data_IF_037014324020
#
_entry.id   IF_037014324020
#
_cell.length_a   1.000
_cell.length_b   1.000
_cell.length_c   1.000
_cell.angle_alpha   90.00
_cell.angle_beta   90.00
_cell.angle_gamma   90.00
#
_symmetry.space_group_name_H-M   'P 1'
#
loop_
_entity.id
_entity.type
_entity.pdbx_description
1 polymer ?
#
# COMPACT_ATOMS: atom_id res chain seq x y z
N UNK A 1 38.23 -44.13 -49.42
CA UNK A 1 37.03 -44.01 -49.21
C UNK A 1 36.36 -43.13 -47.67
N UNK A 2 35.93 -42.43 -47.29
CA UNK A 2 35.32 -42.18 -45.92
C UNK A 2 36.17 -42.65 -44.75
N UNK A 3 35.65 -41.76 -43.72
CA UNK A 3 35.04 -40.71 -43.11
C UNK A 3 35.31 -40.36 -41.88
N UNK A 4 36.36 -39.30 -42.53
CA UNK A 4 36.94 -38.67 -41.13
C UNK A 4 36.27 -37.26 -40.19
N UNK A 5 35.30 -37.05 -40.80
CA UNK A 5 34.69 -35.72 -40.77
C UNK A 5 33.27 -36.17 -39.79
N UNK A 6 32.93 -37.31 -39.07
CA UNK A 6 31.54 -37.58 -38.24
C UNK A 6 31.89 -36.54 -36.77
N UNK A 7 32.98 -36.85 -36.46
CA UNK A 7 33.30 -36.74 -34.93
C UNK A 7 33.24 -35.37 -34.09
N UNK A 8 33.40 -34.52 -34.89
CA UNK A 8 33.33 -32.73 -34.53
C UNK A 8 31.75 -32.10 -34.95
N UNK A 9 31.51 -32.87 -35.00
CA UNK A 9 29.63 -32.05 -35.35
C UNK A 9 28.68 -33.02 -33.96
N UNK A 10 29.09 -34.06 -33.04
CA UNK A 10 28.43 -34.29 -31.99
C UNK A 10 29.03 -33.90 -30.66
N UNK A 11 30.04 -32.88 -31.07
CA UNK A 11 30.33 -32.16 -29.54
C UNK A 11 30.13 -30.96 -29.39
N UNK A 12 29.44 -30.06 -30.99
CA UNK A 12 29.15 -28.68 -30.80
C UNK A 12 27.70 -29.10 -30.41
N UNK A 13 26.91 -30.05 -30.48
CA UNK A 13 25.53 -30.59 -29.80
C UNK A 13 25.07 -30.55 -28.81
N UNK A 14 25.90 -30.88 -27.80
CA UNK A 14 26.28 -31.47 -26.57
C UNK A 14 26.08 -29.74 -25.60
N UNK A 15 26.67 -28.65 -26.35
CA UNK A 15 26.77 -27.73 -25.38
C UNK A 15 25.45 -26.67 -26.15
N UNK A 16 24.62 -27.09 -27.23
CA UNK A 16 23.97 -26.20 -27.59
C UNK A 16 22.59 -26.40 -26.50
N UNK A 17 23.07 -27.65 -25.97
CA UNK A 17 21.52 -28.38 -24.90
C UNK A 17 21.53 -27.52 -23.62
N UNK A 18 22.57 -26.75 -23.45
CA UNK A 18 22.56 -25.90 -22.18
C UNK A 18 21.66 -24.66 -22.43
N UNK A 19 21.81 -23.94 -23.01
CA UNK A 19 21.26 -22.73 -23.35
C UNK A 19 19.38 -22.83 -22.87
N UNK A 20 18.80 -23.96 -22.99
CA UNK A 20 17.37 -23.88 -22.62
C UNK A 20 16.81 -24.66 -21.54
N UNK A 21 17.25 -24.08 -20.62
CA UNK A 21 16.46 -24.54 -19.57
C UNK A 21 16.01 -23.69 -19.09
N UNK A 22 14.52 -23.44 -19.38
CA UNK A 22 13.82 -22.52 -18.47
C UNK A 22 13.86 -22.41 -16.93
N UNK A 23 14.77 -21.60 -16.67
CA UNK A 23 14.58 -21.11 -15.33
C UNK A 23 13.73 -20.41 -14.76
N UNK A 24 12.29 -21.56 -14.92
CA UNK A 24 11.10 -20.96 -14.14
C UNK A 24 11.76 -21.72 -12.68
N UNK A 25 12.20 -20.53 -12.11
CA UNK A 25 11.89 -20.22 -10.67
C UNK A 25 10.59 -20.39 -10.46
N UNK A 26 10.28 -21.75 -10.17
CA UNK A 26 8.75 -22.12 -9.12
C UNK A 26 9.54 -21.51 -7.55
N UNK A 27 8.85 -20.05 -7.43
CA UNK A 27 9.06 -19.17 -6.40
C UNK A 27 8.31 -20.54 -5.31
N UNK A 28 9.29 -20.39 -4.16
CA UNK A 28 9.00 -21.51 -3.17
C UNK A 28 7.82 -20.39 -2.04
N UNK A 29 6.65 -21.34 -1.74
CA UNK A 29 5.69 -20.75 -1.52
C UNK A 29 6.11 -20.64 0.18
N UNK A 30 5.67 -19.63 0.97
CA UNK A 30 5.99 -19.64 2.47
C UNK A 30 4.63 -19.39 2.90
N UNK A 31 4.82 -20.43 4.07
CA UNK A 31 3.41 -20.27 4.99
C UNK A 31 3.15 -18.48 5.65
N UNK A 32 2.11 -17.72 5.53
CA UNK A 32 2.14 -16.27 5.70
C UNK A 32 2.19 -16.67 7.27
N UNK A 33 1.35 -17.47 8.10
CA UNK A 33 1.23 -17.28 9.27
C UNK A 33 2.51 -17.56 10.00
N UNK A 34 3.90 -17.75 9.27
CA UNK A 34 4.91 -17.73 10.33
C UNK A 34 5.71 -16.82 9.84
N UNK A 35 5.30 -15.80 9.78
CA UNK A 35 5.93 -14.24 9.32
C UNK A 35 5.45 -13.59 10.83
N UNK A 36 6.03 -12.51 10.85
CA UNK A 36 6.27 -11.98 11.78
C UNK A 36 5.85 -10.28 11.12
N UNK A 37 4.92 -9.68 11.50
CA UNK A 37 3.52 -9.81 12.36
C UNK A 37 2.73 -10.90 10.98
N UNK A 38 2.31 -12.31 11.79
CA UNK A 38 1.66 -12.96 10.99
C UNK A 38 0.10 -12.95 9.91
N UNK A 39 0.51 -12.97 8.54
CA UNK A 39 -0.89 -12.73 7.68
C UNK A 39 -1.50 -13.79 7.93
N UNK A 40 -3.10 -13.14 7.68
CA UNK A 40 -3.76 -14.66 6.86
C UNK A 40 -3.48 -15.31 6.42
N UNK A 41 -3.96 -16.76 6.48
CA UNK A 41 -3.53 -18.22 5.94
C UNK A 41 -3.61 -17.97 4.27
N UNK A 42 -4.50 -17.32 4.25
CA UNK A 42 -5.24 -17.30 2.45
C UNK A 42 -4.25 -15.97 1.86
N UNK A 43 -3.25 -15.50 2.60
CA UNK A 43 -2.27 -14.49 1.81
C UNK A 43 -1.12 -15.70 1.18
N UNK A 44 -0.77 -15.11 -0.40
CA UNK A 44 0.06 -15.69 -1.34
C UNK A 44 1.95 -14.94 -1.08
N UNK A 45 2.17 -15.71 -0.25
CA UNK A 45 3.55 -15.15 0.01
C UNK A 45 4.81 -16.23 -0.83
N UNK A 46 5.75 -15.42 -1.65
CA UNK A 46 6.38 -16.14 -2.11
C UNK A 46 8.22 -15.91 -1.90
N UNK A 47 8.79 -16.57 -1.54
CA UNK A 47 10.36 -16.23 -1.18
C UNK A 47 10.93 -15.80 -2.69
N UNK A 48 11.73 -14.68 -2.66
CA UNK A 48 12.51 -13.96 -3.55
C UNK A 48 13.76 -13.32 -3.06
N UNK A 49 14.61 -14.43 -3.18
CA UNK A 49 16.30 -14.32 -2.93
C UNK A 49 15.42 -14.31 -1.58
N UNK A 50 16.64 -13.87 -0.79
CA UNK A 50 16.97 -13.60 0.71
C UNK A 50 15.52 -12.63 1.53
N UNK A 51 14.49 -12.11 0.21
CA UNK A 51 13.21 -12.34 0.99
C UNK A 51 12.08 -12.80 0.60
N UNK A 52 11.25 -12.83 1.79
CA UNK A 52 9.79 -13.24 1.24
C UNK A 52 9.27 -11.95 0.91
N UNK A 53 7.94 -11.96 -0.38
CA UNK A 53 7.19 -11.09 -0.72
C UNK A 53 6.02 -11.58 -0.45
N UNK A 54 5.23 -10.87 -0.05
CA UNK A 54 3.45 -11.27 0.22
C UNK A 54 2.76 -10.25 -0.36
N UNK A 55 1.89 -10.53 -1.18
CA UNK A 55 0.47 -9.59 -1.93
C UNK A 55 -0.49 -9.62 -0.51
N UNK A 56 -0.77 -8.25 0.08
CA UNK A 56 -1.38 -7.99 0.85
C UNK A 56 -2.72 -7.30 0.83
N UNK A 57 -2.59 -6.95 -0.60
CA UNK A 57 -4.17 -6.19 -0.99
C UNK A 57 -5.32 -6.70 -0.32
N UNK A 58 -6.47 -6.16 -0.25
CA UNK A 58 -7.78 -6.09 -0.04
C UNK A 58 -8.57 -5.76 -1.16
N UNK A 59 -9.39 -6.42 -1.81
CA UNK A 59 -10.74 -6.56 -2.04
C UNK A 59 -11.33 -4.73 -1.66
N UNK A 60 -12.11 -4.50 -2.88
CA UNK A 60 -12.99 -3.70 -2.35
C UNK A 60 -13.82 -3.39 -0.85
N UNK A 61 -13.86 -2.93 0.04
CA UNK A 61 -14.55 -3.02 1.26
C UNK A 61 -15.33 -1.65 1.19
N UNK A 62 -16.65 -1.95 1.60
CA UNK A 62 -17.12 -0.93 2.03
C UNK A 62 -17.58 -0.27 3.75
N UNK A 63 -17.15 0.68 4.20
CA UNK A 63 -17.55 1.23 5.95
C UNK A 63 -18.73 2.63 5.56
N UNK A 64 -18.83 2.35 6.88
CA UNK A 64 -20.55 3.43 7.17
C UNK A 64 -20.46 3.95 8.40
N UNK A 65 -20.03 5.01 8.43
CA UNK A 65 -20.12 5.92 9.95
C UNK A 65 -18.99 5.73 10.46
N UNK A 66 -17.67 5.21 10.17
CA UNK A 66 -16.61 5.07 11.04
C UNK A 66 -15.98 6.72 11.65
N UNK A 67 -16.23 6.92 12.71
CA UNK A 67 -15.53 7.97 13.11
C UNK A 67 -13.59 8.08 12.50
N UNK A 68 -13.77 9.06 11.90
CA UNK A 68 -11.97 9.91 11.40
C UNK A 68 -12.07 11.33 12.22
N UNK A 69 -10.56 10.88 12.95
CA UNK A 69 -9.73 11.64 13.46
C UNK A 69 -8.78 12.30 12.93
N UNK A 70 -8.30 11.85 11.62
CA UNK A 70 -7.19 12.32 11.19
C UNK A 70 -6.49 13.70 10.89
N UNK A 71 -7.92 14.50 10.70
CA UNK A 71 -8.12 15.90 10.00
C UNK A 71 -7.88 16.96 11.34
N UNK A 72 -7.89 16.62 12.85
CA UNK A 72 -8.34 17.53 13.96
C UNK A 72 -8.84 18.55 13.47
N UNK A 73 -10.21 18.30 12.84
CA UNK A 73 -11.29 19.90 12.22
C UNK A 73 -11.95 20.92 13.49
N UNK A 74 -11.96 21.64 13.23
CA UNK A 74 -12.58 22.68 14.72
C UNK A 74 -13.94 22.58 14.72
N UNK A 75 -14.69 21.79 13.88
CA UNK A 75 -16.25 21.05 13.60
C UNK A 75 -16.54 19.86 14.55
N UNK A 76 -15.47 19.32 15.13
CA UNK A 76 -15.37 17.81 15.57
C UNK A 76 -15.06 16.43 14.85
N UNK A 77 -15.60 15.53 15.14
CA UNK A 77 -14.72 14.34 14.77
C UNK A 77 -16.49 14.25 13.77
N UNK A 78 -15.55 14.07 12.24
CA UNK A 78 -16.28 13.40 10.74
C UNK A 78 -16.15 12.27 11.23
N UNK A 79 -17.13 11.70 10.53
CA UNK A 79 -17.86 10.20 10.51
C UNK A 79 -18.01 9.85 8.92
N UNK A 80 -17.00 8.95 8.49
CA UNK A 80 -16.70 8.95 7.15
C UNK A 80 -17.41 7.32 6.58
N UNK A 81 -18.02 7.61 5.38
CA UNK A 81 -18.59 6.54 4.65
C UNK A 81 -18.09 6.45 2.97
N UNK A 82 -17.90 4.92 2.77
CA UNK A 82 -16.95 5.41 1.38
C UNK A 82 -17.21 3.82 0.81
N UNK A 83 -16.28 3.56 0.19
CA UNK A 83 -15.49 2.32 -0.49
C UNK A 83 -14.05 2.46 -0.61
N UNK A 84 -13.54 1.65 0.06
CA UNK A 84 -11.90 1.54 -0.06
C UNK A 84 -11.18 0.16 -0.80
N UNK A 85 -10.25 0.86 -1.86
CA UNK A 85 -9.49 -0.52 -2.51
C UNK A 85 -7.92 -0.16 -2.18
N UNK A 86 -7.40 -1.13 -1.57
CA UNK A 86 -6.01 -0.91 -1.32
C UNK A 86 -4.96 -2.37 -1.73
N UNK A 87 -4.34 -2.12 -2.79
CA UNK A 87 -3.16 -2.99 -3.54
C UNK A 87 -1.51 -2.70 -1.86
N UNK A 88 -1.50 -3.72 -1.43
CA UNK A 88 -0.20 -3.86 -0.67
C UNK A 88 0.83 -4.74 -0.99
N UNK A 89 1.84 -4.55 -1.13
CA UNK A 89 2.78 -5.66 -1.16
C UNK A 89 3.72 -5.61 0.32
N UNK A 90 3.72 -6.90 1.12
CA UNK A 90 5.37 -6.72 2.18
C UNK A 90 6.06 -7.36 2.45
N UNK A 91 7.37 -7.58 2.31
CA UNK A 91 8.84 -7.60 1.95
C UNK A 91 9.27 -8.43 3.39
N UNK A 92 9.46 -9.41 3.38
CA UNK A 92 9.91 -10.27 4.95
C UNK A 92 11.42 -10.33 5.04
N UNK A 93 12.25 -10.48 5.66
CA UNK A 93 13.49 -10.69 6.24
C UNK A 93 13.36 -11.78 7.02
N UNK A 94 14.28 -12.75 6.90
CA UNK A 94 14.22 -13.76 8.13
C UNK A 94 12.69 -13.76 9.23
N UNK A 95 11.49 -13.83 7.79
CA UNK A 95 10.53 -13.70 8.86
C UNK A 95 10.12 -12.92 9.08
N UNK A 96 10.82 -11.52 9.59
CA UNK A 96 10.32 -10.19 9.93
C UNK A 96 10.14 -9.53 8.97
N UNK A 97 8.85 -8.58 9.03
CA UNK A 97 8.42 -7.77 8.30
C UNK A 97 9.76 -6.48 8.01
N UNK A 98 10.44 -5.99 6.85
CA UNK A 98 11.28 -4.88 6.59
C UNK A 98 10.78 -3.74 5.65
N UNK A 99 9.36 -4.29 4.89
CA UNK A 99 8.82 -2.89 4.11
C UNK A 99 7.54 -3.44 3.78
N UNK A 100 6.90 -2.19 3.50
CA UNK A 100 5.58 -2.15 2.85
C UNK A 100 5.52 -1.09 2.02
N UNK A 101 5.19 -1.70 0.50
CA UNK A 101 4.47 -0.78 -0.28
C UNK A 101 2.75 -0.67 -0.27
N UNK A 102 2.19 0.66 -0.25
CA UNK A 102 0.46 0.20 -0.25
C UNK A 102 -0.41 1.53 -1.05
N UNK A 103 -1.13 1.30 -1.96
CA UNK A 103 -1.83 1.81 -2.84
C UNK A 103 -3.06 2.17 -2.07
N UNK A 104 -3.85 3.05 -2.16
CA UNK A 104 -5.28 2.88 -1.27
C UNK A 104 -5.98 4.00 -2.60
N UNK A 105 -7.30 3.98 -2.81
CA UNK A 105 -8.21 5.01 -3.06
C UNK A 105 -9.53 4.64 -2.41
N UNK A 106 -9.83 5.65 -1.85
CA UNK A 106 -11.25 5.88 -1.19
C UNK A 106 -11.90 6.76 -2.16
N UNK A 107 -13.16 6.26 -2.05
CA UNK A 107 -14.39 7.13 -2.56
C UNK A 107 -15.72 7.10 -1.27
N UNK A 108 -15.78 8.42 -0.79
CA UNK A 108 -16.97 8.21 0.37
C UNK A 108 -17.41 9.78 0.25
N UNK A 109 -17.88 10.32 1.68
CA UNK A 109 -18.91 11.21 1.94
C UNK A 109 -17.99 11.39 3.49
N UNK A 110 -18.51 12.12 3.66
CA UNK A 110 -18.18 12.92 5.13
C UNK A 110 -19.17 13.57 6.08
N UNK A 111 -19.56 13.31 7.04
CA UNK A 111 -20.68 13.88 8.15
C UNK A 111 -20.18 13.97 9.49
N UNK A 112 -20.87 15.07 10.17
CA UNK A 112 -20.61 15.21 11.27
C UNK A 112 -21.94 14.34 12.01
N UNK A 113 -22.48 13.41 11.70
CA UNK A 113 -23.35 12.44 12.39
C UNK A 113 -22.50 11.15 12.46
N UNK A 114 -23.08 10.48 13.69
CA UNK A 114 -22.50 8.71 13.68
C UNK A 114 -23.29 8.29 13.08
N UNK A 115 -24.35 8.49 12.78
CA UNK A 115 -25.88 7.63 12.58
C UNK A 115 -25.69 8.08 10.25
N UNK A 116 -24.89 9.12 10.35
CA UNK A 116 -25.08 9.58 8.78
C UNK A 116 -26.59 10.08 8.35
N UNK A 117 -27.06 10.90 9.24
CA UNK A 117 -28.07 11.80 9.21
C UNK A 117 -27.86 13.51 9.06
N UNK A 118 -26.51 13.51 9.34
CA UNK A 118 -26.32 15.43 8.96
C UNK A 118 -25.93 15.44 7.16
N UNK A 119 -26.25 16.69 7.07
CA UNK A 119 -25.34 17.05 5.74
C UNK A 119 -23.95 16.38 5.15
N UNK A 120 -23.95 15.88 4.15
CA UNK A 120 -22.37 15.36 3.74
C UNK A 120 -22.15 15.87 2.61
N UNK A 121 -20.48 15.69 2.61
CA UNK A 121 -19.33 16.81 1.89
C UNK A 121 -18.78 15.70 1.44
N UNK A 122 -18.98 15.39 -0.14
CA UNK A 122 -18.08 14.13 -1.22
C UNK A 122 -16.80 14.24 -1.13
N UNK A 123 -15.79 13.37 -1.37
CA UNK A 123 -14.30 13.10 -1.46
C UNK A 123 -14.08 12.29 -2.35
N UNK A 124 -12.70 12.10 -2.54
CA UNK A 124 -12.26 10.91 -3.13
C UNK A 124 -10.64 11.21 -2.75
N UNK A 125 -9.44 10.33 -2.67
CA UNK A 125 -8.05 9.99 -1.50
C UNK A 125 -7.62 8.87 -2.59
N UNK A 126 -6.52 9.27 -2.99
CA UNK A 126 -5.46 8.63 -3.80
C UNK A 126 -4.53 8.49 -2.96
N UNK A 127 -4.19 7.45 -2.00
CA UNK A 127 -3.06 7.74 -1.24
C UNK A 127 -2.02 6.23 -1.89
N UNK A 128 -0.90 6.66 -1.54
CA UNK A 128 0.13 5.68 -2.38
C UNK A 128 1.49 6.19 -1.20
N UNK A 129 1.97 5.38 -0.46
CA UNK A 129 2.83 4.97 0.38
C UNK A 129 4.00 3.83 0.56
N UNK A 130 5.39 4.21 0.88
CA UNK A 130 6.26 2.96 1.27
C UNK A 130 6.42 3.14 3.01
N UNK A 131 6.72 2.41 3.38
CA UNK A 131 7.27 2.19 4.99
C UNK A 131 8.16 1.52 5.18
N UNK A 132 9.17 1.68 5.56
CA UNK A 132 10.14 0.59 5.96
C UNK A 132 10.00 0.61 8.08
N UNK A 133 10.14 -0.14 7.80
CA UNK A 133 10.53 -0.94 10.11
C UNK A 133 11.74 -0.55 10.07
N UNK A 134 12.27 0.12 11.01
CA UNK A 134 13.42 0.46 11.92
C UNK A 134 13.50 -0.66 12.33
N UNK A 135 12.74 -1.16 13.48
CA UNK A 135 12.87 -2.49 14.20
C UNK A 135 11.95 -3.54 13.00
N UNK A 136 12.79 -4.43 12.74
CA UNK A 136 12.13 -5.64 11.77
C UNK A 136 10.96 -6.55 12.71
N UNK A 137 9.99 -6.59 12.03
CA UNK A 137 8.64 -7.54 12.43
C UNK A 137 8.14 -6.42 13.57
N UNK A 138 7.87 -5.31 14.15
CA UNK A 138 7.49 -4.22 14.72
C UNK A 138 6.94 -3.15 14.06
N UNK A 139 5.12 -3.17 14.00
CA UNK A 139 4.28 -2.31 13.24
C UNK A 139 4.21 -1.21 13.73
N UNK A 140 4.81 -0.55 14.89
CA UNK A 140 5.28 0.40 15.41
C UNK A 140 6.23 1.52 15.13
N UNK A 141 7.50 1.06 14.47
CA UNK A 141 8.64 1.22 14.21
C UNK A 141 8.90 1.84 12.72
N UNK A 142 7.41 1.99 12.12
CA UNK A 142 7.40 2.55 10.73
C UNK A 142 8.01 3.47 10.52
N UNK A 143 8.61 4.40 9.20
CA UNK A 143 9.00 5.18 8.90
C UNK A 143 8.03 5.49 7.51
N UNK A 144 7.05 6.24 7.33
CA UNK A 144 6.23 6.12 6.20
C UNK A 144 6.46 7.76 5.08
N UNK A 145 6.75 6.76 3.90
CA UNK A 145 7.36 7.93 2.62
C UNK A 145 5.72 7.84 2.33
N UNK A 146 5.24 9.18 1.68
CA UNK A 146 4.33 9.55 1.11
C UNK A 146 4.83 9.54 -0.32
N UNK A 147 4.09 9.45 -1.35
CA UNK A 147 4.90 9.21 -2.81
C UNK A 147 3.25 10.19 -3.21
N UNK A 148 3.05 11.50 -3.34
CA UNK A 148 2.28 12.16 -4.27
C UNK A 148 0.61 11.96 -3.54
N UNK A 149 0.44 11.86 -2.38
CA UNK A 149 -0.96 11.34 -2.19
C UNK A 149 -1.81 12.10 -2.56
N UNK A 150 -3.16 12.38 -3.02
CA UNK A 150 -4.06 13.30 -2.91
C UNK A 150 -5.35 13.09 -2.62
N UNK A 151 -6.14 13.99 -1.95
CA UNK A 151 -7.66 14.44 -1.50
C UNK A 151 -8.32 15.75 -2.52
N UNK A 152 -9.60 14.85 -3.48
CA UNK A 152 -10.18 16.05 -3.94
C UNK A 152 -11.32 15.98 -3.10
N UNK A 153 -11.88 17.51 -2.72
CA UNK A 153 -12.97 17.60 -1.81
C UNK A 153 -13.97 18.54 -3.05
N UNK A 154 -14.48 17.94 -4.01
CA UNK A 154 -15.40 18.89 -5.01
C UNK A 154 -15.95 20.16 -4.43
N UNK A 155 -17.01 20.02 -3.36
CA UNK A 155 -17.28 21.37 -2.71
C UNK A 155 -16.60 22.29 -2.47
N UNK A 156 -14.81 21.84 -2.10
CA UNK A 156 -13.90 23.06 -1.63
C UNK A 156 -13.01 23.42 -3.27
N UNK A 157 -13.66 23.12 -4.05
CA UNK A 157 -12.66 23.05 -5.71
C UNK A 157 -11.38 23.09 -5.88
N UNK A 158 -10.98 22.34 -4.96
CA UNK A 158 -9.64 22.05 -4.33
C UNK A 158 -9.29 20.99 -4.62
N UNK A 159 -7.77 20.45 -4.93
CA UNK A 159 -7.62 18.59 -4.69
C UNK A 159 -6.15 19.58 -3.58
N UNK A 160 -6.30 18.23 -2.64
CA UNK A 160 -4.99 18.34 -1.72
C UNK A 160 -3.95 17.87 -1.52
N UNK A 161 -2.95 17.83 -1.82
CA UNK A 161 -1.57 16.63 -1.60
C UNK A 161 -0.95 16.88 -0.53
N UNK A 162 -0.46 15.23 0.29
CA UNK A 162 0.42 15.31 0.93
C UNK A 162 1.67 14.42 -0.03
N UNK A 163 2.74 14.74 0.57
CA UNK A 163 4.26 14.34 0.13
C UNK A 163 5.06 14.59 0.70
N UNK A 164 6.18 13.30 1.05
CA UNK A 164 7.25 13.92 2.49
C UNK A 164 7.49 12.52 2.96
N UNK A 165 7.59 12.60 4.31
CA UNK A 165 8.63 11.34 5.20
C UNK A 165 7.86 11.90 6.66
N UNK A 166 6.77 10.66 7.27
CA UNK A 166 6.26 10.67 8.45
C UNK A 166 7.20 9.81 9.15
N UNK A 167 8.09 9.92 10.46
CA UNK A 167 8.93 9.20 11.06
C UNK A 167 7.90 8.67 12.16
N UNK A 168 8.39 7.68 12.68
CA UNK A 168 7.97 6.78 13.79
C UNK A 168 7.22 8.17 15.00
N UNK A 169 8.51 8.57 15.04
CA UNK A 169 8.04 10.05 16.61
C UNK A 169 6.98 10.75 16.20
N UNK A 170 6.09 10.87 15.06
CA UNK A 170 5.16 11.32 14.66
C UNK A 170 5.40 12.67 13.67
N UNK A 171 7.03 12.97 13.69
CA UNK A 171 7.73 14.21 12.65
C UNK A 171 7.44 13.83 10.95
N UNK A 172 7.27 14.94 10.49
CA UNK A 172 6.49 14.99 9.09
C UNK A 172 7.57 15.95 8.24
N UNK A 173 8.53 15.32 7.72
CA UNK A 173 9.28 16.34 6.34
C UNK A 173 8.70 16.36 5.21
N UNK A 174 7.28 17.50 5.20
CA UNK A 174 6.92 17.25 3.56
C UNK A 174 6.72 18.55 3.04
N UNK A 175 5.31 18.11 2.53
CA UNK A 175 3.74 18.86 2.18
C UNK A 175 2.86 18.57 1.91
N UNK A 176 1.91 19.19 3.40
CA UNK A 176 0.33 19.00 3.55
C UNK A 176 -0.09 19.95 2.89
N UNK A 177 -1.03 20.32 1.90
CA UNK A 177 -1.68 21.25 1.47
C UNK A 177 -2.94 21.62 1.96
N UNK A 178 -3.42 20.66 2.80
CA UNK A 178 -4.70 20.93 3.67
C UNK A 178 -4.62 21.71 4.82
N UNK A 179 -4.97 22.94 4.02
CA UNK A 179 -4.63 24.26 5.41
C UNK A 179 -5.82 24.39 6.14
N UNK A 180 -5.56 24.92 7.31
CA UNK A 180 -6.12 25.44 8.66
C UNK A 180 -7.49 26.24 7.65
N UNK A 181 -7.12 27.09 6.68
CA UNK A 181 -8.34 27.42 5.68
C UNK A 181 -9.31 26.58 4.94
N UNK A 182 -8.77 25.70 4.69
CA UNK A 182 -9.52 24.74 3.94
C UNK A 182 -9.95 23.70 4.89
N UNK A 183 -9.64 23.62 6.27
CA UNK A 183 -10.61 22.79 6.93
C UNK A 183 -11.66 23.48 8.04
N UNK A 184 -12.04 25.29 8.16
CA UNK A 184 -12.48 25.73 8.17
C UNK A 184 -13.58 25.64 7.55
N UNK A 185 -13.57 25.98 5.69
CA UNK A 185 -14.58 26.01 4.95
C UNK A 185 -15.15 24.30 5.13
N UNK A 186 -14.28 23.09 5.12
CA UNK A 186 -14.81 22.22 4.77
C UNK A 186 -15.93 21.50 6.64
N UNK A 187 -15.95 22.63 7.48
CA UNK A 187 -16.34 22.77 8.87
C UNK A 187 -17.81 23.10 8.14
N UNK A 188 -17.89 24.68 7.20
CA UNK A 188 -19.01 25.40 7.09
C UNK A 188 -19.91 24.84 6.01
N UNK A 189 -19.08 23.48 5.54
CA UNK A 189 -20.23 22.85 4.46
C UNK A 189 -20.80 21.88 5.19
N UNK A 190 -20.53 21.47 6.24
CA UNK A 190 -21.09 20.15 7.22
C UNK A 190 -21.59 20.66 8.32
N UNK A 191 -21.69 21.96 8.92
CA UNK A 191 -22.47 22.45 9.31
C UNK A 191 -24.04 22.79 8.95
N UNK A 192 -25.16 22.82 9.31
CA UNK A 192 -26.33 23.24 9.07
C UNK A 192 -26.12 25.17 8.25
#
# INVERSE_FOLDING_TARGET
>A
MKPRRIFLVAAVLAIASLAGASVTSAHTLVDPTTLTPPLKAFRICYQDGPWVKCDTSTPTTSFTNQANTDFDLPCGTIYESGTVTTHATRWYKNLLLVERNAQEQIVGTWSLSPVGSSRTVAFAADDNWHETFLVPGDLSSDSIVLHGSSLRVPALGAEFHDSGITMADGTHHGHTSFTDAAKAQLCALLTP
#
